data_IF_759347185883
#
_entry.id   IF_759347185883
#
_cell.length_a   1.000
_cell.length_b   1.000
_cell.length_c   1.000
_cell.angle_alpha   90.00
_cell.angle_beta   90.00
_cell.angle_gamma   90.00
#
_symmetry.space_group_name_H-M   'P 1'
#
loop_
_entity.id
_entity.type
_entity.pdbx_description
1 polymer ?
#
# COMPACT_ATOMS: atom_id res chain seq x y z
N UNK A 1 -4.17 -5.19 -1.73
CA UNK A 1 -3.41 -6.35 -2.14
C UNK A 1 -2.24 -6.62 -1.18
N UNK A 2 -1.69 -8.25 -1.05
CA UNK A 2 -0.83 -8.65 -0.39
C UNK A 2 0.32 -8.95 -1.16
N UNK A 3 1.59 -8.82 -0.62
CA UNK A 3 2.71 -9.22 -0.91
C UNK A 3 3.41 -10.32 -0.23
N UNK A 4 3.79 -11.22 -1.74
CA UNK A 4 4.69 -11.84 -0.90
C UNK A 4 6.28 -11.81 -1.28
N UNK A 5 6.63 -12.29 -0.17
CA UNK A 5 8.35 -11.60 -0.15
C UNK A 5 9.23 -12.31 1.11
N UNK A 6 10.43 -13.06 1.12
CA UNK A 6 11.08 -13.38 2.23
C UNK A 6 11.48 -12.78 3.15
N UNK A 7 11.52 -11.65 3.45
CA UNK A 7 11.68 -10.81 4.16
C UNK A 7 10.81 -9.01 4.36
N UNK A 8 10.98 -8.52 5.47
CA UNK A 8 10.37 -7.61 5.10
C UNK A 8 11.01 -6.22 4.43
N UNK A 9 12.38 -6.64 3.96
CA UNK A 9 13.19 -5.68 3.72
C UNK A 9 12.91 -5.76 1.77
N UNK A 10 12.16 -6.88 1.50
CA UNK A 10 11.79 -7.29 0.28
C UNK A 10 10.61 -6.81 -0.10
N UNK A 11 9.83 -6.70 1.04
CA UNK A 11 8.02 -6.18 0.61
C UNK A 11 8.32 -4.59 -0.80
N UNK A 12 9.47 -3.69 -0.57
CA UNK A 12 9.10 -2.40 -1.40
C UNK A 12 10.45 -2.93 -2.73
N UNK A 13 10.52 -2.34 -3.75
CA UNK A 13 11.44 -2.64 -4.71
C UNK A 13 10.67 -3.27 -5.88
N UNK A 14 9.28 -2.89 -6.17
CA UNK A 14 8.52 -3.88 -7.13
C UNK A 14 7.50 -3.06 -7.59
N UNK A 15 7.08 -3.53 -8.50
CA UNK A 15 5.38 -3.18 -9.37
C UNK A 15 4.48 -4.18 -9.50
N UNK A 16 3.03 -3.88 -8.57
CA UNK A 16 2.24 -4.58 -8.23
C UNK A 16 0.88 -4.37 -9.00
N UNK A 17 0.64 -5.53 -9.91
CA UNK A 17 -0.83 -5.16 -10.67
C UNK A 17 -2.35 -4.95 -9.46
N UNK A 18 -3.05 -3.92 -9.59
CA UNK A 18 -3.62 -3.81 -8.58
C UNK A 18 -5.53 -3.65 -9.66
N UNK A 19 -6.31 -4.46 -9.35
CA UNK A 19 -7.55 -4.30 -10.09
C UNK A 19 -8.76 -4.12 -8.77
N UNK A 20 -9.13 -3.06 -9.42
CA UNK A 20 -11.05 -2.71 -7.90
C UNK A 20 -11.82 -3.11 -8.61
N UNK A 21 -12.36 -4.37 -9.49
CA UNK A 21 -13.51 -4.52 -10.16
C UNK A 21 -13.59 -3.66 -11.81
N UNK A 22 -13.14 -2.46 -11.72
CA UNK A 22 -13.15 -2.20 -13.00
C UNK A 22 -12.00 -1.26 -13.75
N UNK A 23 -11.17 -0.77 -12.99
CA UNK A 23 -9.61 -0.18 -13.34
C UNK A 23 -8.71 -1.58 -13.30
N UNK A 24 -7.78 -1.27 -14.17
CA UNK A 24 -6.27 -1.74 -13.79
C UNK A 24 -5.38 -1.17 -13.70
N UNK A 25 -4.88 -0.63 -12.34
CA UNK A 25 -3.69 -0.09 -12.36
C UNK A 25 -1.86 -0.27 -12.22
N UNK A 26 -0.83 0.34 -11.79
CA UNK A 26 -0.21 -0.42 -11.82
C UNK A 26 0.67 0.96 -10.33
N UNK A 27 1.18 -0.49 -9.51
CA UNK A 27 1.26 0.40 -8.12
C UNK A 27 2.84 0.49 -7.96
N UNK A 28 3.79 0.95 -8.45
CA UNK A 28 5.21 1.05 -7.51
C UNK A 28 5.36 1.00 -6.48
N UNK A 29 6.08 0.31 -5.69
CA UNK A 29 6.63 0.34 -4.45
C UNK A 29 8.52 0.55 -4.27
N UNK A 30 8.40 1.61 -3.59
CA UNK A 30 9.98 2.26 -3.35
C UNK A 30 10.11 2.50 -1.82
N UNK A 31 10.93 2.11 -1.68
CA UNK A 31 11.72 2.00 0.09
C UNK A 31 11.36 3.39 0.69
N UNK A 32 10.44 3.55 1.55
CA UNK A 32 10.60 4.94 2.01
C UNK A 32 11.21 4.53 3.73
N UNK A 33 11.30 3.84 4.42
CA UNK A 33 11.36 3.59 6.00
C UNK A 33 11.15 2.17 6.79
N UNK A 34 11.90 2.02 7.67
CA UNK A 34 11.35 1.30 8.61
C UNK A 34 10.72 1.66 9.62
N UNK A 35 9.78 1.11 10.83
CA UNK A 35 9.40 1.30 11.90
C UNK A 35 8.55 0.34 12.46
N UNK A 36 7.81 0.21 13.76
CA UNK A 36 7.15 -0.53 14.42
C UNK A 36 5.93 0.18 14.23
N UNK A 37 5.08 -0.84 14.72
CA UNK A 37 3.26 -0.44 14.91
C UNK A 37 3.06 -1.59 15.92
N UNK A 38 1.75 -0.83 16.62
CA UNK A 38 0.52 -1.92 17.64
C UNK A 38 0.03 -1.55 17.18
N UNK A 39 -1.52 -2.56 16.77
CA UNK A 39 -2.77 -2.82 16.86
C UNK A 39 -3.25 -3.99 17.83
N UNK A 40 -4.57 -3.89 17.71
CA UNK A 40 -4.85 -5.30 18.01
C UNK A 40 -4.45 -6.50 17.18
N UNK A 41 -4.51 -7.51 17.49
CA UNK A 41 -3.68 -8.78 17.04
C UNK A 41 -2.21 -8.71 16.23
N UNK A 42 -1.57 -7.63 16.13
CA UNK A 42 -0.20 -6.99 15.92
C UNK A 42 0.62 -6.01 16.61
N UNK A 43 1.90 -6.29 17.00
CA UNK A 43 2.77 -5.36 17.44
C UNK A 43 3.76 -6.06 17.25
N UNK A 44 4.63 -5.14 15.84
CA UNK A 44 6.22 -5.58 15.46
C UNK A 44 6.58 -4.34 14.39
N UNK A 45 7.31 -4.86 14.03
CA UNK A 45 7.94 -4.20 12.74
C UNK A 45 7.52 -4.06 11.31
N UNK A 46 7.79 -3.20 10.21
CA UNK A 46 6.80 -2.69 9.64
C UNK A 46 8.06 -1.93 8.85
N UNK A 47 7.54 -2.34 7.63
CA UNK A 47 8.23 -1.19 5.99
C UNK A 47 7.43 -0.48 5.39
N UNK A 48 7.41 0.95 5.04
CA UNK A 48 6.93 1.61 4.92
C UNK A 48 7.47 1.58 3.18
N UNK A 49 6.56 1.50 2.38
CA UNK A 49 6.88 2.25 0.88
C UNK A 49 6.23 3.58 0.47
N UNK A 50 7.16 4.57 -0.42
CA UNK A 50 6.24 5.04 -0.80
C UNK A 50 5.77 4.55 -2.43
N UNK A 51 4.37 4.89 -2.60
CA UNK A 51 3.85 4.19 -3.42
C UNK A 51 3.65 5.39 -4.55
N UNK A 52 3.72 4.77 -6.23
CA UNK A 52 3.28 5.61 -7.49
C UNK A 52 2.03 4.98 -7.77
N UNK A 53 1.10 5.71 -8.65
CA UNK A 53 -0.41 4.83 -9.10
C UNK A 53 0.32 5.48 -10.75
N UNK A 54 0.00 4.50 -11.16
CA UNK A 54 -0.26 4.31 -12.76
C UNK A 54 -1.37 3.89 -12.91
N UNK A 55 -2.72 4.49 -13.73
CA UNK A 55 -3.61 3.91 -14.48
C UNK A 55 -3.38 3.02 -15.97
N UNK A 56 -3.92 1.84 -15.71
CA UNK A 56 -3.38 1.06 -17.04
C UNK A 56 -4.83 1.29 -17.88
N UNK A 57 -5.55 -0.09 -17.60
CA UNK A 57 -6.96 0.15 -17.99
C UNK A 57 -8.33 0.46 -17.11
N UNK A 58 -9.18 0.29 -18.02
CA UNK A 58 -10.53 0.32 -16.89
C UNK A 58 -11.43 1.66 -16.84
N UNK A 59 -11.29 2.78 -16.93
CA UNK A 59 -10.87 3.80 -16.17
C UNK A 59 -11.14 5.02 -17.25
N UNK A 60 -12.00 6.19 -17.31
CA UNK A 60 -12.16 7.12 -18.01
C UNK A 60 -11.41 8.21 -17.84
N UNK A 61 -10.74 8.17 -18.76
CA UNK A 61 -9.41 9.78 -19.30
C UNK A 61 -10.17 10.31 -18.39
N UNK A 62 -9.25 12.01 -18.34
CA UNK A 62 -9.28 13.11 -17.71
C UNK A 62 -10.11 13.31 -16.35
N UNK A 63 -10.54 11.99 -15.64
CA UNK A 63 -10.83 11.94 -14.34
C UNK A 63 -9.58 13.21 -13.62
N UNK A 64 -10.06 14.14 -13.03
CA UNK A 64 -8.65 15.19 -12.06
C UNK A 64 -8.56 14.82 -11.00
N UNK A 65 -9.26 13.68 -9.85
CA UNK A 65 -8.58 12.74 -9.49
C UNK A 65 -7.52 11.65 -9.79
N UNK A 66 -7.93 11.05 -10.43
CA UNK A 66 -7.08 10.12 -11.27
C UNK A 66 -5.50 10.91 -11.45
N UNK A 67 -5.89 11.91 -12.45
CA UNK A 67 -4.64 12.93 -12.47
C UNK A 67 -3.70 13.17 -11.32
N UNK A 68 -4.22 13.83 -10.70
CA UNK A 68 -3.56 14.12 -9.46
C UNK A 68 -3.15 12.89 -8.58
N UNK A 69 -3.42 11.59 -8.41
CA UNK A 69 -3.20 10.73 -7.57
C UNK A 69 -1.56 10.15 -8.97
N UNK A 70 -1.88 9.90 -9.93
CA UNK A 70 -0.70 9.77 -10.98
C UNK A 70 0.17 10.73 -10.50
N UNK A 71 0.28 12.05 -10.95
CA UNK A 71 0.69 13.05 -11.33
C UNK A 71 1.97 13.88 -9.92
N UNK A 72 0.89 14.07 -8.74
CA UNK A 72 0.83 15.32 -7.64
C UNK A 72 0.91 14.63 -5.98
N UNK A 73 0.12 13.20 -6.22
CA UNK A 73 -0.16 12.91 -4.73
C UNK A 73 1.13 11.91 -4.31
N UNK A 74 1.34 12.04 -2.78
CA UNK A 74 2.52 11.89 -2.38
C UNK A 74 1.88 10.71 -1.46
N UNK A 75 2.01 9.34 -1.80
CA UNK A 75 0.98 7.97 -1.19
C UNK A 75 2.18 7.27 -0.50
N UNK A 76 1.86 6.91 0.90
CA UNK A 76 2.57 6.00 1.50
C UNK A 76 1.85 4.91 2.16
N UNK A 77 2.69 3.56 1.93
CA UNK A 77 1.59 2.49 2.38
C UNK A 77 2.61 1.72 3.44
N UNK A 78 2.45 1.27 4.37
CA UNK A 78 3.16 0.45 5.47
C UNK A 78 2.39 -1.01 5.67
N UNK A 79 3.45 -1.67 5.51
CA UNK A 79 3.63 -3.33 5.38
C UNK A 79 4.21 -3.88 6.57
N UNK A 80 2.58 -4.94 7.47
CA UNK A 80 3.43 -5.56 8.47
C UNK A 80 2.91 -7.68 7.93
N UNK A 81 4.16 -7.93 8.59
CA UNK A 81 4.13 -9.73 8.56
C UNK A 81 3.16 -10.12 8.31
N UNK A 82 2.09 -11.12 8.21
CA UNK A 82 0.98 -11.87 8.05
C UNK A 82 1.66 -13.44 8.97
N UNK A 83 1.31 -13.32 10.47
CA UNK A 83 2.05 -14.62 11.09
C UNK A 83 3.78 -14.77 10.03
N UNK A 84 3.52 -16.33 10.28
CA UNK A 84 5.21 -16.90 9.32
C UNK A 84 4.91 -17.21 8.03
N UNK A 85 3.76 -16.73 7.17
CA UNK A 85 3.26 -16.93 5.99
C UNK A 85 4.23 -16.29 4.83
N UNK A 86 4.90 -15.60 5.01
CA UNK A 86 5.77 -14.38 4.24
C UNK A 86 5.23 -14.09 3.31
N UNK A 87 3.75 -13.47 3.86
CA UNK A 87 3.24 -12.89 3.25
C UNK A 87 2.61 -11.21 3.99
N UNK A 88 3.04 -10.53 3.81
CA UNK A 88 2.88 -9.07 3.82
C UNK A 88 1.82 -7.97 3.45
N UNK A 89 1.02 -7.55 4.55
CA UNK A 89 -0.05 -7.45 4.22
C UNK A 89 -0.72 -5.43 4.41
N UNK A 90 -1.17 -4.83 3.89
CA UNK A 90 -1.07 -3.58 4.67
C UNK A 90 -1.55 -3.00 5.69
N UNK A 91 -1.39 -2.49 6.55
CA UNK A 91 -1.51 -2.32 7.75
C UNK A 91 -2.07 -0.79 8.10
N UNK A 92 -1.49 0.05 7.27
CA UNK A 92 -1.21 1.26 7.47
C UNK A 92 -1.22 1.86 5.76
N UNK A 93 -1.98 3.10 5.37
CA UNK A 93 -2.01 3.90 4.21
C UNK A 93 -2.28 4.94 4.04
N UNK A 94 -1.40 6.43 3.56
CA UNK A 94 -1.78 7.73 3.77
C UNK A 94 -1.76 8.26 2.32
N UNK A 95 -2.49 8.56 1.61
CA UNK A 95 -2.59 9.10 0.38
C UNK A 95 -2.92 10.92 0.27
N UNK A 96 -2.09 11.14 -0.08
CA UNK A 96 -2.24 12.75 -0.34
C UNK A 96 -3.59 12.63 -1.55
N UNK A 97 -4.56 13.64 -1.18
CA UNK A 97 -5.61 13.80 -2.46
C UNK A 97 -6.15 15.18 -2.28
N UNK A 98 -6.74 16.27 -3.42
CA UNK A 98 -6.68 16.95 -3.86
C UNK A 98 -7.68 17.89 -2.16
N UNK A 99 -8.24 17.38 -1.91
CA UNK A 99 -8.76 17.81 -0.38
C UNK A 99 -8.43 17.89 0.90
N UNK A 100 -6.83 17.31 1.11
CA UNK A 100 -6.32 17.02 2.42
C UNK A 100 -5.59 15.24 2.31
N UNK A 101 -4.89 15.16 3.30
CA UNK A 101 -4.58 13.82 3.46
C UNK A 101 -5.53 12.54 4.07
N UNK A 102 -6.10 11.74 2.84
CA UNK A 102 -6.64 10.82 3.55
C UNK A 102 -5.65 9.27 4.26
N UNK A 103 -6.35 9.10 4.80
CA UNK A 103 -5.49 7.60 6.25
C UNK A 103 -6.29 7.00 6.52
N UNK A 104 -5.86 5.81 6.40
CA UNK A 104 -6.14 4.24 6.35
C UNK A 104 -5.71 3.52 7.07
N UNK A 105 -6.07 3.41 8.65
CA UNK A 105 -5.14 2.17 9.39
C UNK A 105 -6.32 0.61 9.72
N UNK A 106 -5.50 -0.20 10.25
CA UNK A 106 -6.29 -1.45 10.43
C UNK A 106 -6.26 -0.96 11.64
N UNK A 107 -8.27 -1.51 12.13
CA UNK A 107 -8.61 -1.77 13.41
C UNK A 107 -7.68 -3.05 14.25
N UNK A 108 -7.40 -4.09 13.35
CA UNK A 108 -7.49 -5.54 13.93
C UNK A 108 -6.30 -5.46 13.24
N UNK A 109 -5.21 -6.92 13.23
CA UNK A 109 -4.64 -7.45 12.45
C UNK A 109 -3.98 -8.43 12.75
N UNK A 110 -4.51 -10.13 12.54
CA UNK A 110 -4.03 -11.37 12.91
C UNK A 110 -3.69 -12.11 11.75
N UNK A 111 -3.23 -13.54 11.71
CA UNK A 111 -3.89 -14.75 10.34
C UNK A 111 -5.04 -15.19 11.60
N UNK A 112 -5.58 -15.10 10.47
CA UNK A 112 -7.08 -15.94 10.71
C UNK A 112 -6.58 -17.64 10.63
N UNK A 113 -6.71 -18.42 11.51
CA UNK A 113 -6.50 -20.19 11.57
C UNK A 113 -7.66 -20.61 10.75
#
# INVERSE_FOLDING_TARGET
TVIHADSLDKVCGRTVKFYDGKMRADLTLTYASKGSIAVPGYKGDTVTCKMGFEPVAGYRKGRKALNYLKNKSRMLVTFAPVGQSGVYAPIRATVGTQIGPLTISAGRFEAVN
#
